data_IF_672279431036
#
_entry.id   IF_672279431036
#
_cell.length_a   1.000
_cell.length_b   1.000
_cell.length_c   1.000
_cell.angle_alpha   90.00
_cell.angle_beta   90.00
_cell.angle_gamma   90.00
#
_symmetry.space_group_name_H-M   'P 1'
#
loop_
_entity.id
_entity.type
_entity.pdbx_description
1 polymer ?
#
# COMPACT_ATOMS: atom_id res chain seq x y z
N UNK A 1 4.12 -2.01 -25.88
CA UNK A 1 3.31 -0.72 -25.36
C UNK A 1 3.67 0.17 -24.15
N UNK A 2 3.28 1.22 -24.28
CA UNK A 2 4.56 2.42 -23.12
C UNK A 2 4.40 2.67 -21.74
N UNK A 3 4.80 2.52 -20.69
CA UNK A 3 5.12 2.57 -19.83
C UNK A 3 4.87 3.66 -19.10
N UNK A 4 4.63 4.66 -19.55
CA UNK A 4 3.96 6.38 -19.40
C UNK A 4 2.59 6.10 -18.74
N UNK A 5 1.48 5.21 -18.87
CA UNK A 5 0.28 5.04 -18.42
C UNK A 5 -0.24 4.66 -17.67
N UNK A 6 0.77 4.26 -16.84
CA UNK A 6 0.89 3.17 -15.32
C UNK A 6 1.55 3.88 -14.17
N UNK A 7 1.34 5.28 -14.22
CA UNK A 7 2.26 5.93 -13.13
C UNK A 7 1.15 7.03 -12.54
N UNK A 8 0.48 7.16 -11.33
CA UNK A 8 -0.43 8.19 -10.81
C UNK A 8 -1.47 7.48 -10.02
N UNK A 9 -2.46 8.54 -10.33
CA UNK A 9 -3.57 7.95 -9.09
C UNK A 9 -4.68 7.42 -10.17
N UNK A 10 -5.28 6.40 -9.83
CA UNK A 10 -6.77 5.36 -10.47
C UNK A 10 -7.43 5.42 -10.06
N UNK A 11 -8.66 5.93 -10.49
CA UNK A 11 -10.01 5.70 -9.70
C UNK A 11 -10.20 4.24 -9.63
N UNK A 12 -11.00 3.90 -8.61
CA UNK A 12 -11.12 2.06 -8.41
C UNK A 12 -12.32 2.09 -7.92
N UNK A 13 -13.44 2.65 -7.13
CA UNK A 13 -14.80 2.86 -7.47
C UNK A 13 -15.43 3.44 -6.46
N UNK A 14 -16.71 3.87 -5.82
CA UNK A 14 -16.90 4.64 -4.56
C UNK A 14 -16.69 4.13 -3.43
N UNK A 15 -16.86 4.81 -2.31
CA UNK A 15 -16.97 3.99 -1.07
C UNK A 15 -18.15 3.30 -0.50
N UNK A 16 -19.00 3.35 -1.22
CA UNK A 16 -19.65 2.74 -1.34
C UNK A 16 -20.39 1.19 -1.73
N UNK A 17 -19.18 0.72 -2.48
CA UNK A 17 -18.18 -0.37 -2.72
C UNK A 17 -17.81 -1.10 -1.57
N UNK A 18 -17.41 -0.42 -0.26
CA UNK A 18 -16.91 -1.07 0.72
C UNK A 18 -17.75 -0.66 2.01
N UNK A 19 -19.03 -0.62 2.08
CA UNK A 19 -20.09 0.25 3.14
C UNK A 19 -19.49 -0.39 4.59
N UNK A 20 -19.14 -1.02 5.04
CA UNK A 20 -18.59 -1.57 6.49
C UNK A 20 -16.81 -1.94 6.86
N UNK A 21 -16.47 -1.31 8.05
CA UNK A 21 -15.41 -1.74 8.19
C UNK A 21 -15.41 -3.27 8.24
N UNK A 22 -13.91 -3.68 7.50
CA UNK A 22 -13.82 -4.97 7.67
C UNK A 22 -14.05 -5.68 5.77
N UNK A 23 -14.67 -4.73 5.24
CA UNK A 23 -14.77 -4.88 3.57
C UNK A 23 -13.64 -4.53 2.94
N UNK A 24 -13.59 -5.64 2.01
CA UNK A 24 -12.89 -5.73 0.92
C UNK A 24 -13.18 -5.66 -0.41
N UNK A 25 -12.58 -4.73 -1.70
CA UNK A 25 -13.02 -4.83 -2.63
C UNK A 25 -11.44 -5.45 -3.29
N UNK A 26 -10.85 -6.64 -4.19
CA UNK A 26 -10.74 -6.64 -5.78
C UNK A 26 -10.04 -6.62 -6.74
N UNK A 27 -9.71 -5.37 -6.97
CA UNK A 27 -9.60 -5.33 -8.45
C UNK A 27 -8.21 -5.53 -9.27
N UNK A 28 -8.24 -5.73 -10.61
CA UNK A 28 -7.06 -5.48 -11.76
C UNK A 28 -6.83 -4.02 -11.99
N UNK A 29 -5.86 -3.41 -11.79
CA UNK A 29 -5.66 -1.77 -12.88
C UNK A 29 -4.09 -2.75 -13.34
N UNK A 30 -4.86 -1.91 -14.38
CA UNK A 30 -3.28 -2.16 -15.45
C UNK A 30 -2.20 -3.83 -15.52
N UNK A 31 -3.48 -4.82 -15.55
CA UNK A 31 -2.61 -5.75 -15.21
C UNK A 31 -2.40 -6.60 -13.15
N UNK A 32 -2.29 -5.25 -12.49
CA UNK A 32 -1.66 -5.68 -11.34
C UNK A 32 -3.03 -5.61 -10.40
N UNK A 33 -3.04 -6.65 -9.53
CA UNK A 33 -3.98 -6.98 -8.75
C UNK A 33 -3.90 -6.42 -7.33
N UNK A 34 -4.66 -5.47 -7.12
CA UNK A 34 -4.75 -4.32 -5.90
C UNK A 34 -5.91 -4.79 -5.12
N UNK A 35 -6.26 -4.95 -3.69
CA UNK A 35 -6.82 -5.05 -2.62
C UNK A 35 -6.80 -3.36 -2.04
N UNK A 36 -8.21 -3.11 -1.95
CA UNK A 36 -8.46 -2.02 -0.90
C UNK A 36 -10.06 -2.28 0.08
N UNK A 37 -9.15 -2.02 1.21
CA UNK A 37 -10.19 -2.38 2.62
C UNK A 37 -10.60 -1.21 2.96
N UNK A 38 -11.81 -1.17 3.66
CA UNK A 38 -11.68 -0.47 4.93
C UNK A 38 -11.29 -0.92 6.32
N UNK A 39 -10.53 -0.31 7.09
CA UNK A 39 -10.32 -0.70 8.54
C UNK A 39 -11.15 -0.57 9.30
N UNK A 40 -11.08 -1.06 10.89
CA UNK A 40 -11.95 -0.62 11.49
C UNK A 40 -11.73 0.69 12.20
N UNK A 41 -11.19 1.65 11.85
CA UNK A 41 -11.09 2.56 12.44
C UNK A 41 -11.63 3.68 11.25
N UNK A 42 -12.17 3.18 9.98
CA UNK A 42 -12.74 3.49 9.43
C UNK A 42 -12.15 4.47 8.23
N UNK A 43 -10.75 4.07 8.03
CA UNK A 43 -9.72 4.39 6.94
C UNK A 43 -9.87 3.24 5.91
N UNK A 44 -9.72 4.14 4.82
CA UNK A 44 -9.40 3.42 3.40
C UNK A 44 -7.83 2.62 3.31
N UNK A 45 -7.62 1.73 3.27
CA UNK A 45 -6.31 1.08 3.02
C UNK A 45 -6.21 0.61 1.14
N UNK A 46 -5.14 0.41 0.78
CA UNK A 46 -4.92 -0.24 -0.16
C UNK A 46 -3.46 -1.15 -0.29
N UNK A 47 -3.58 -1.98 -0.99
CA UNK A 47 -2.30 -3.10 -1.11
C UNK A 47 -2.49 -3.65 -2.84
N UNK A 48 -1.17 -3.44 -3.63
CA UNK A 48 -0.65 -4.53 -4.30
C UNK A 48 -0.60 -5.76 -4.13
N UNK A 49 -1.46 -6.42 -4.71
CA UNK A 49 -0.87 -8.19 -4.07
C UNK A 49 0.70 -8.91 -4.81
N UNK A 50 1.51 -8.99 -3.86
CA UNK A 50 2.92 -9.47 -4.86
C UNK A 50 2.09 -10.75 -5.01
N UNK A 51 3.04 -11.21 -5.88
CA UNK A 51 2.93 -12.47 -6.99
C UNK A 51 3.18 -13.92 -5.68
N UNK A 52 2.61 -14.70 -5.17
CA UNK A 52 3.06 -15.99 -4.62
C UNK A 52 3.97 -16.89 -5.45
N UNK A 53 4.81 -17.41 -4.12
CA UNK A 53 4.90 -17.72 -2.78
C UNK A 53 5.32 -16.57 -2.01
N UNK A 54 5.99 -15.35 -2.16
CA UNK A 54 6.67 -14.49 -1.19
C UNK A 54 6.12 -13.03 -1.45
N UNK A 55 5.87 -12.91 -0.61
CA UNK A 55 5.34 -10.86 -0.11
C UNK A 55 4.20 -10.77 0.34
N UNK A 56 4.07 -9.95 1.71
CA UNK A 56 3.18 -9.48 2.27
C UNK A 56 2.40 -8.76 0.97
N UNK A 57 1.33 -8.44 0.95
CA UNK A 57 0.62 -6.92 0.43
C UNK A 57 0.93 -6.15 0.51
N UNK A 58 1.47 -5.34 -0.45
CA UNK A 58 2.39 -4.22 -0.80
C UNK A 58 1.57 -3.40 -0.51
N UNK A 59 1.22 -2.42 0.99
CA UNK A 59 0.71 -0.91 0.54
C UNK A 59 1.15 -0.03 -0.30
N UNK A 60 -0.35 0.95 -0.39
CA UNK A 60 0.00 1.99 -1.80
C UNK A 60 -0.64 2.64 -1.34
N UNK A 61 -0.47 3.87 -1.58
CA UNK A 61 -1.39 5.35 -1.40
C UNK A 61 -2.45 5.31 -1.84
N UNK A 62 -3.50 5.42 -0.76
CA UNK A 62 -5.03 5.90 -1.18
C UNK A 62 -5.83 7.04 -1.09
N UNK A 63 -6.20 7.52 -1.63
CA UNK A 63 -7.39 8.41 -1.26
C UNK A 63 -8.80 8.26 -1.45
N UNK A 64 -9.82 9.02 -0.64
CA UNK A 64 -10.66 9.39 -1.05
C UNK A 64 -10.93 10.63 -1.55
N UNK A 65 -12.08 11.18 -2.92
CA UNK A 65 -12.19 12.34 -3.18
C UNK A 65 -13.68 12.26 -3.73
N UNK A 66 -14.49 13.13 -3.44
CA UNK A 66 -15.97 13.45 -3.72
C UNK A 66 -16.65 11.87 -3.79
N UNK A 67 -16.40 11.21 -2.77
CA UNK A 67 -16.91 9.74 -2.10
C UNK A 67 -16.17 8.71 -3.66
N UNK A 68 -15.21 9.19 -4.21
CA UNK A 68 -14.50 7.91 -5.06
C UNK A 68 -13.01 7.69 -4.71
N UNK A 69 -12.89 6.70 -4.49
CA UNK A 69 -11.54 5.92 -4.02
C UNK A 69 -10.80 5.88 -5.15
N UNK A 70 -9.32 6.09 -4.79
CA UNK A 70 -7.94 5.81 -5.74
C UNK A 70 -7.26 5.87 -4.92
N UNK A 71 -6.24 4.95 -6.12
CA UNK A 71 -4.96 4.13 -5.92
C UNK A 71 -4.02 5.02 -6.58
N UNK A 72 -2.85 5.44 -5.75
CA UNK A 72 -1.71 5.82 -6.69
C UNK A 72 -0.47 4.57 -7.01
N UNK A 73 -0.09 4.00 -8.09
CA UNK A 73 0.46 3.04 -8.59
C UNK A 73 1.94 3.42 -8.85
N UNK A 74 1.95 4.39 -8.29
CA UNK A 74 3.81 5.25 -9.06
C UNK A 74 4.33 4.67 -8.69
N UNK A 75 5.85 3.68 -9.02
CA UNK A 75 6.62 2.98 -9.12
C UNK A 75 7.55 3.73 -7.55
N UNK A 76 7.91 4.91 -7.91
CA UNK A 76 8.43 5.68 -6.94
C UNK A 76 7.59 6.01 -5.77
N UNK A 77 6.50 5.74 -5.70
CA UNK A 77 5.84 5.98 -4.35
C UNK A 77 6.40 4.71 -3.47
N UNK A 78 6.61 3.69 -3.47
CA UNK A 78 7.48 2.38 -2.69
C UNK A 78 8.75 2.31 -2.34
N UNK A 79 9.18 3.74 -2.51
CA UNK A 79 10.84 4.11 -1.77
C UNK A 79 10.52 4.25 -1.02
N UNK A 80 9.47 5.49 -0.30
CA UNK A 80 8.75 5.87 0.86
C UNK A 80 8.74 5.69 2.34
N UNK A 81 7.94 4.21 2.00
CA UNK A 81 7.69 3.45 3.24
C UNK A 81 8.68 2.26 3.82
N UNK A 82 9.55 2.35 2.97
CA UNK A 82 11.07 1.28 3.54
C UNK A 82 11.84 2.49 4.53
N UNK A 83 11.44 3.33 4.54
CA UNK A 83 12.62 4.68 5.05
C UNK A 83 11.85 5.06 6.50
N UNK A 84 11.47 4.47 6.89
CA UNK A 84 11.19 4.37 8.98
C UNK A 84 11.58 3.66 9.61
N UNK A 85 12.39 2.36 9.26
CA UNK A 85 13.37 1.56 9.98
C UNK A 85 14.25 2.74 10.66
N UNK A 86 13.86 2.66 11.97
CA UNK A 86 15.11 3.23 13.09
C UNK A 86 16.33 1.85 12.92
N UNK A 87 17.29 2.71 12.07
CA UNK A 87 18.63 1.70 12.08
C UNK A 87 19.21 1.28 13.55
N UNK A 88 18.84 0.11 13.79
CA UNK A 88 19.13 -0.30 15.53
C UNK A 88 20.42 -0.04 15.29
N UNK A 89 20.75 1.34 16.45
CA UNK A 89 22.37 1.50 16.11
C UNK A 89 22.72 0.51 17.35
N UNK A 90 23.45 -0.86 16.52
CA UNK A 90 24.39 -1.58 17.45
C UNK A 90 25.12 -0.95 18.51
N UNK A 91 24.70 -0.86 19.38
CA UNK A 91 25.34 -0.12 20.84
C UNK A 91 26.39 -1.39 20.82
N UNK A 92 27.68 -1.03 20.53
CA UNK A 92 29.06 -1.89 20.89
C UNK A 92 29.31 -2.06 22.79
N UNK A 93 28.74 -3.26 22.93
CA UNK A 93 29.50 -3.13 24.07
C UNK A 93 30.71 -3.80 24.48
N UNK A 94 31.29 -2.59 25.10
CA UNK A 94 32.87 -3.05 25.07
C UNK A 94 33.45 -4.10 26.55
N UNK A 95 33.77 -5.34 26.44
CA UNK A 95 34.02 -5.65 27.22
C UNK A 95 34.94 -5.22 28.62
N UNK A 96 34.71 -5.23 29.70
CA UNK A 96 35.48 -4.81 30.81
C UNK A 96 36.48 -6.20 31.31
N UNK A 97 37.71 -5.85 31.20
CA UNK A 97 38.39 -6.69 31.72
C UNK A 97 38.30 -7.59 32.91
N UNK A 98 38.50 -8.56 33.30
CA UNK A 98 38.75 -8.66 34.95
C UNK A 98 40.44 -9.16 35.14
#
# INVERSE_FOLDING_TARGET
MATAYRSGWHFIDLVTAIPHAGDSLMVTVFGEPVVVTLDEDGDVRAYRCLRRPRGAPQPVRCAIRYGMIFVNLDQRDHRLEQSEVPEVRTISATPRSA
#
